data_IF_924840633852
#
_entry.id   IF_924840633852
#
_cell.length_a   1.000
_cell.length_b   1.000
_cell.length_c   1.000
_cell.angle_alpha   90.00
_cell.angle_beta   90.00
_cell.angle_gamma   90.00
#
_symmetry.space_group_name_H-M   'P 1'
#
loop_
_entity.id
_entity.type
_entity.pdbx_description
1 polymer ?
#
# COMPACT_ATOMS: atom_id res chain seq x y z
N UNK A 1 -11.27 21.38 -11.52
CA UNK A 1 -10.48 20.29 -11.93
C UNK A 1 -8.82 19.95 -11.56
N UNK A 2 -7.96 21.43 -11.34
CA UNK A 2 -6.72 21.42 -10.83
C UNK A 2 -6.37 21.35 -9.48
N UNK A 3 -7.57 21.02 -8.43
CA UNK A 3 -7.50 20.64 -7.25
C UNK A 3 -7.90 19.00 -6.90
N UNK A 4 -8.41 18.13 -7.79
CA UNK A 4 -8.98 17.23 -6.90
C UNK A 4 -7.94 16.71 -6.80
N UNK A 5 -6.74 16.61 -7.08
CA UNK A 5 -5.55 15.20 -7.31
C UNK A 5 -4.36 16.21 -5.81
N UNK A 6 -4.31 17.23 -5.89
CA UNK A 6 -4.00 18.35 -4.43
C UNK A 6 -5.26 18.05 -3.53
N UNK A 7 -6.62 18.23 -3.38
CA UNK A 7 -7.05 18.10 -2.58
C UNK A 7 -7.07 16.31 -2.07
N UNK A 8 -7.24 15.68 -2.69
CA UNK A 8 -6.98 13.85 -2.03
C UNK A 8 -6.03 13.60 -1.33
N UNK A 9 -4.87 13.86 -1.92
CA UNK A 9 -3.31 14.12 -1.22
C UNK A 9 -3.60 15.46 0.24
N UNK A 10 -3.93 16.17 -0.02
CA UNK A 10 -3.73 17.33 1.05
C UNK A 10 -5.11 16.81 1.97
N UNK A 11 -6.25 16.52 1.47
CA UNK A 11 -7.29 15.96 2.35
C UNK A 11 -6.99 14.81 3.61
N UNK A 12 -6.23 13.62 2.62
CA UNK A 12 -6.28 12.94 3.30
C UNK A 12 -4.40 12.73 4.46
N UNK A 13 -3.83 13.68 3.83
CA UNK A 13 -2.27 14.44 4.65
C UNK A 13 -3.32 14.94 5.79
N UNK A 14 -4.24 15.88 6.03
CA UNK A 14 -4.89 16.43 7.08
C UNK A 14 -6.06 15.87 7.84
N UNK A 15 -6.03 14.42 7.56
CA UNK A 15 -7.56 13.54 7.99
C UNK A 15 -6.96 13.08 9.18
N UNK A 16 -7.11 13.78 10.31
CA UNK A 16 -6.46 13.43 11.61
C UNK A 16 -7.63 12.56 12.28
N UNK A 17 -7.56 11.06 12.77
CA UNK A 17 -8.55 10.48 13.34
C UNK A 17 -9.86 9.86 12.16
N UNK A 18 -10.09 9.56 11.17
CA UNK A 18 -11.45 9.16 10.20
C UNK A 18 -12.03 8.06 10.87
N UNK A 19 -12.35 7.98 11.82
CA UNK A 19 -13.11 6.76 12.56
C UNK A 19 -14.98 6.42 11.18
N UNK A 20 -14.26 5.43 10.20
CA UNK A 20 -15.07 5.33 9.57
C UNK A 20 -16.34 3.64 11.20
N UNK A 21 -17.01 4.09 11.23
CA UNK A 21 -17.46 2.39 11.78
C UNK A 21 -18.47 1.50 11.31
N UNK A 22 -18.55 1.04 10.79
CA UNK A 22 -19.33 -0.49 9.82
C UNK A 22 -19.82 -0.94 11.14
N UNK A 23 -21.65 -0.82 11.41
CA UNK A 23 -22.07 -1.77 12.29
C UNK A 23 -23.30 -2.49 11.06
N UNK A 24 -21.98 -4.08 11.55
CA UNK A 24 -23.05 -5.73 11.55
C UNK A 24 -23.90 -6.16 12.31
N UNK A 25 -25.07 -6.35 11.96
CA UNK A 25 -26.26 -6.92 12.74
C UNK A 25 -25.63 -8.52 12.90
N UNK A 26 -25.56 -9.12 13.65
CA UNK A 26 -25.45 -10.52 13.52
C UNK A 26 -26.58 -10.85 13.25
N UNK A 27 -27.25 -12.07 12.58
CA UNK A 27 -28.27 -12.62 12.02
C UNK A 27 -28.63 -13.95 12.86
N UNK A 28 -28.09 -14.07 13.88
CA UNK A 28 -28.13 -15.19 14.97
C UNK A 28 -28.73 -14.78 16.36
N UNK A 29 -27.73 -13.23 16.76
CA UNK A 29 -28.40 -12.53 17.97
C UNK A 29 -28.62 -11.37 17.57
N UNK A 30 -29.23 -10.63 16.78
CA UNK A 30 -29.51 -9.62 16.67
C UNK A 30 -28.73 -8.16 17.49
N UNK A 31 -27.38 -8.59 17.67
CA UNK A 31 -26.22 -7.97 18.54
C UNK A 31 -25.43 -6.79 17.32
N UNK A 32 -25.55 -6.13 17.59
CA UNK A 32 -24.33 -4.78 16.40
C UNK A 32 -23.25 -4.75 16.76
N UNK A 33 -22.18 -5.45 16.20
CA UNK A 33 -20.86 -5.54 16.12
C UNK A 33 -20.39 -4.28 15.48
N UNK A 34 -19.79 -3.15 15.98
CA UNK A 34 -18.83 -2.38 15.68
C UNK A 34 -17.46 -2.86 15.49
N UNK A 35 -17.36 -2.16 13.80
CA UNK A 35 -15.89 -2.73 13.12
C UNK A 35 -15.41 -0.52 12.56
N UNK A 36 -14.69 -0.21 13.32
CA UNK A 36 -13.74 0.88 13.61
C UNK A 36 -12.68 0.38 12.27
N UNK A 37 -12.95 1.35 11.50
CA UNK A 37 -11.52 1.71 10.47
C UNK A 37 -10.51 2.33 11.48
N UNK A 38 -9.22 1.99 11.36
CA UNK A 38 -8.28 2.69 11.98
C UNK A 38 -7.24 2.88 11.27
N UNK A 39 -6.47 4.28 11.31
CA UNK A 39 -5.20 4.75 10.02
C UNK A 39 -4.46 4.26 10.97
N UNK A 40 -4.44 5.03 12.54
CA UNK A 40 -2.84 4.95 13.20
C UNK A 40 -2.17 3.48 13.62
N UNK A 41 -1.33 3.33 12.85
CA UNK A 41 -0.73 1.93 12.67
C UNK A 41 -0.42 1.06 14.31
N UNK A 42 -0.44 2.03 15.25
CA UNK A 42 0.16 1.46 16.38
C UNK A 42 -1.23 0.83 17.04
N UNK A 43 -2.66 1.08 17.01
CA UNK A 43 -4.26 0.53 17.06
C UNK A 43 -4.44 -0.69 15.79
N UNK A 44 -3.39 -0.79 14.81
CA UNK A 44 -3.55 -1.87 14.13
C UNK A 44 -2.24 -2.75 14.66
N UNK A 45 -1.43 -2.59 15.05
CA UNK A 45 -0.83 -3.56 15.77
C UNK A 45 -1.53 -4.27 17.00
N UNK A 46 -2.36 -3.79 17.51
CA UNK A 46 -3.33 -4.15 18.50
C UNK A 46 -4.58 -4.86 18.38
N UNK A 47 -5.44 -4.02 17.05
CA UNK A 47 -6.23 -5.14 16.76
C UNK A 47 -6.26 -6.07 15.71
N UNK A 48 -5.26 -6.24 15.31
CA UNK A 48 -4.63 -6.84 14.12
C UNK A 48 -5.82 -7.27 13.43
N UNK A 49 -6.75 -6.74 12.86
CA UNK A 49 -8.08 -6.99 12.11
C UNK A 49 -8.23 -5.75 11.44
N UNK A 50 -8.75 -5.66 10.16
CA UNK A 50 -8.64 -4.96 9.08
C UNK A 50 -8.99 -5.40 7.74
N UNK A 51 -9.30 -4.58 7.01
CA UNK A 51 -8.89 -4.63 5.11
C UNK A 51 -7.67 -4.00 4.33
N UNK A 52 -7.73 -4.25 2.98
CA UNK A 52 -6.53 -3.82 2.50
C UNK A 52 -5.76 -2.64 3.02
N UNK A 53 -6.55 -1.77 3.27
CA UNK A 53 -6.06 -0.40 3.91
C UNK A 53 -5.56 -0.70 5.31
N UNK A 54 -5.80 -1.38 6.01
CA UNK A 54 -5.00 -1.43 7.65
C UNK A 54 -3.92 -2.37 7.44
N UNK A 55 -4.06 -3.62 6.69
CA UNK A 55 -2.89 -4.54 6.28
C UNK A 55 -1.55 -3.87 5.73
N UNK A 56 -1.93 -3.10 4.50
CA UNK A 56 -1.03 -2.37 4.14
C UNK A 56 -0.19 -1.67 4.98
N UNK A 57 -0.99 -0.42 5.55
CA UNK A 57 -0.64 0.30 7.07
C UNK A 57 0.37 -0.33 7.89
N UNK A 58 -0.44 -1.60 8.47
CA UNK A 58 0.66 -1.79 9.66
C UNK A 58 1.53 -2.82 9.04
N UNK A 59 1.82 -3.60 7.76
CA UNK A 59 2.81 -4.12 7.18
C UNK A 59 3.77 -3.13 7.00
N UNK A 60 3.43 -2.07 6.10
CA UNK A 60 4.82 -1.22 6.02
C UNK A 60 5.27 -0.13 7.63
N UNK A 61 4.55 -0.34 8.72
CA UNK A 61 5.32 -0.04 9.54
C UNK A 61 6.39 -1.07 9.87
N UNK A 62 5.81 -2.29 9.80
CA UNK A 62 6.66 -3.34 10.49
C UNK A 62 8.06 -3.27 9.21
N UNK A 63 7.92 -2.93 7.80
CA UNK A 63 8.92 -2.99 6.77
C UNK A 63 10.42 -1.59 7.41
N UNK A 64 9.61 -0.57 7.59
CA UNK A 64 10.09 0.41 8.34
C UNK A 64 11.11 0.07 9.67
N UNK A 65 9.91 -0.38 10.39
CA UNK A 65 11.08 -0.83 11.74
C UNK A 65 12.12 -1.69 11.62
N UNK A 66 11.51 -3.14 10.99
CA UNK A 66 13.29 -3.66 10.55
C UNK A 66 14.26 -2.26 9.48
N UNK A 67 14.13 -0.95 9.49
CA UNK A 67 15.04 -0.66 8.73
C UNK A 67 15.25 -0.86 6.93
N UNK A 68 14.15 -1.50 6.42
CA UNK A 68 13.71 -1.41 5.32
C UNK A 68 13.64 -0.07 4.46
N UNK A 69 13.84 -0.06 3.13
CA UNK A 69 13.78 1.57 2.63
C UNK A 69 12.44 1.13 2.06
N UNK A 70 11.20 1.43 2.76
CA UNK A 70 9.98 1.56 2.48
C UNK A 70 9.38 2.71 1.53
N UNK A 71 8.67 2.23 0.59
CA UNK A 71 7.63 3.43 -0.05
C UNK A 71 6.35 3.12 0.93
N UNK A 72 6.27 3.75 2.00
CA UNK A 72 4.59 4.29 2.66
C UNK A 72 4.33 5.85 2.10
N UNK A 73 2.96 5.47 1.24
CA UNK A 73 2.41 6.57 0.44
C UNK A 73 2.61 7.43 2.36
N UNK A 74 2.51 9.10 1.89
CA UNK A 74 2.30 9.79 2.58
C UNK A 74 2.63 10.61 4.03
N UNK A 75 3.08 11.70 4.26
CA UNK A 75 3.79 11.85 5.72
C UNK A 75 2.76 13.40 6.44
N UNK A 76 2.06 13.63 7.24
CA UNK A 76 2.06 13.46 8.79
C UNK A 76 1.67 12.45 9.67
N UNK A 77 3.21 11.32 9.88
CA UNK A 77 2.91 10.18 9.98
C UNK A 77 1.96 9.46 9.27
N UNK A 78 2.13 9.70 8.47
CA UNK A 78 0.66 9.50 6.87
C UNK A 78 0.59 8.47 6.41
N UNK A 79 0.27 7.25 6.61
CA UNK A 79 -1.14 6.91 5.90
C UNK A 79 -0.68 6.39 4.06
N UNK A 80 -0.26 5.25 4.05
CA UNK A 80 -0.29 4.71 2.16
C UNK A 80 -1.43 4.12 1.41
N UNK A 81 -1.30 5.02 0.77
CA UNK A 81 -2.15 4.19 -0.52
C UNK A 81 -1.61 4.57 -1.98
N UNK A 82 -1.09 3.68 -2.35
CA UNK A 82 -1.04 3.66 -3.62
C UNK A 82 -2.45 3.74 -4.36
N UNK A 83 -2.71 5.03 -4.52
CA UNK A 83 -4.07 5.01 -5.35
C UNK A 83 -4.06 4.50 -6.48
N UNK A 84 -4.15 3.10 -6.33
CA UNK A 84 -5.92 2.92 -7.50
C UNK A 84 -6.73 3.42 -7.03
N UNK A 85 -7.26 4.32 -7.85
CA UNK A 85 -8.47 5.27 -7.60
C UNK A 85 -9.55 4.26 -7.07
N UNK A 86 -9.15 2.67 -7.85
CA UNK A 86 -9.96 1.31 -8.13
C UNK A 86 -10.24 1.08 -6.86
N UNK A 87 -9.58 1.67 -5.49
CA UNK A 87 -9.67 0.78 -4.16
C UNK A 87 -8.75 -0.01 -3.77
N UNK A 88 -7.48 -0.62 -3.74
CA UNK A 88 -6.71 -1.53 -3.72
C UNK A 88 -5.25 -0.57 -2.99
N UNK A 89 -4.71 -1.15 -2.14
CA UNK A 89 -3.31 -0.43 -1.58
C UNK A 89 -2.16 -1.44 -1.43
N UNK A 90 -1.47 -1.31 -1.75
CA UNK A 90 -0.10 -2.08 -0.97
C UNK A 90 1.02 -1.51 -1.11
N UNK A 91 2.50 -2.06 -0.74
CA UNK A 91 3.17 -1.77 -0.12
C UNK A 91 4.52 -1.93 -1.44
N UNK A 92 6.07 -1.15 -1.40
CA UNK A 92 7.13 -1.33 -2.06
C UNK A 92 8.03 -0.53 -1.47
N UNK A 93 8.94 -2.09 -1.07
CA UNK A 93 10.18 -2.37 -0.98
C UNK A 93 11.56 -1.87 -1.65
N UNK A 94 12.57 -1.29 -1.49
CA UNK A 94 13.52 -1.61 -1.96
C UNK A 94 14.76 -1.94 -1.65
N UNK A 95 15.21 -3.24 -2.33
CA UNK A 95 16.16 -4.11 -2.00
C UNK A 95 17.37 -3.78 -2.73
N UNK A 96 18.32 -3.64 -2.08
CA UNK A 96 19.20 -3.32 -1.60
C UNK A 96 20.30 -4.10 -2.53
N UNK A 97 19.74 -5.61 -2.98
CA UNK A 97 20.61 -6.94 -3.19
C UNK A 97 20.23 -6.47 -4.81
N UNK A 98 18.63 -6.31 -5.31
CA UNK A 98 18.19 -6.15 -6.82
C UNK A 98 18.68 -4.70 -7.20
N UNK A 99 18.97 -3.67 -6.37
CA UNK A 99 19.37 -2.91 -6.93
C UNK A 99 17.74 -2.02 -7.25
N UNK A 100 16.43 -2.27 -6.66
CA UNK A 100 14.92 -1.67 -7.09
C UNK A 100 13.86 -1.78 -6.17
N UNK A 101 13.06 -1.42 -6.53
CA UNK A 101 11.90 -1.44 -5.64
C UNK A 101 11.20 -2.88 -5.98
N UNK A 102 10.45 -3.62 -5.30
CA UNK A 102 9.97 -4.14 -5.10
C UNK A 102 8.18 -4.57 -4.59
N UNK A 103 7.61 -4.91 -5.30
CA UNK A 103 5.79 -4.73 -5.33
C UNK A 103 5.90 -5.95 -3.82
N UNK A 104 4.72 -5.85 -2.75
CA UNK A 104 4.57 -6.35 -1.70
C UNK A 104 3.27 -6.41 -1.59
N UNK A 105 2.23 -6.95 -1.39
CA UNK A 105 1.02 -7.08 -0.65
C UNK A 105 0.61 -8.37 -0.04
N UNK A 106 0.60 -7.41 1.47
CA UNK A 106 0.45 -8.02 2.64
C UNK A 106 -1.16 -8.78 2.78
N UNK A 107 -2.15 -8.82 2.22
CA UNK A 107 -3.78 -8.66 1.66
C UNK A 107 -3.40 -10.39 1.08
N UNK A 108 -2.46 -10.45 0.28
CA UNK A 108 -2.86 -11.75 -1.08
C UNK A 108 -1.22 -12.27 -0.65
N UNK A 109 -0.48 -11.83 0.44
CA UNK A 109 0.80 -12.51 0.11
C UNK A 109 1.65 -13.04 -0.93
N UNK A 110 1.81 -12.03 -1.66
CA UNK A 110 2.70 -11.78 -2.84
C UNK A 110 3.39 -10.86 -2.69
N UNK A 111 4.85 -11.49 -2.69
CA UNK A 111 6.30 -10.93 -3.34
C UNK A 111 6.30 -10.27 -4.99
N UNK A 112 6.94 -9.53 -5.08
CA UNK A 112 7.48 -9.22 -6.62
C UNK A 112 6.61 -9.46 -7.86
N UNK A 113 5.35 -9.49 -7.88
CA UNK A 113 4.51 -10.03 -8.84
C UNK A 113 3.50 -8.40 -9.43
N UNK A 114 3.97 -7.21 -9.70
CA UNK A 114 3.52 -5.85 -9.62
C UNK A 114 2.35 -6.28 -11.05
N UNK A 115 2.46 -6.85 -11.86
CA UNK A 115 1.28 -7.68 -12.77
C UNK A 115 0.03 -8.16 -12.21
N UNK A 116 -0.08 -8.80 -10.83
CA UNK A 116 -1.22 -8.99 -9.74
C UNK A 116 -2.02 -8.56 -10.20
N UNK A 117 -2.50 -7.01 -10.56
CA UNK A 117 -3.89 -6.47 -10.45
C UNK A 117 -4.41 -6.35 -11.93
N UNK A 118 -3.52 -6.16 -12.78
CA UNK A 118 -4.09 -5.83 -14.21
C UNK A 118 -4.12 -7.39 -14.49
N UNK A 119 -2.89 -8.44 -14.94
CA UNK A 119 -3.11 -9.67 -14.98
C UNK A 119 -3.62 -10.84 -14.16
N UNK A 120 -3.52 -10.93 -13.22
CA UNK A 120 -4.16 -11.44 -12.24
C UNK A 120 -5.53 -11.51 -11.85
N UNK A 121 -5.86 -9.93 -11.64
CA UNK A 121 -7.37 -9.99 -11.12
C UNK A 121 -8.33 -8.94 -11.90
N UNK A 122 -7.97 -8.98 -13.16
CA UNK A 122 -8.23 -8.04 -14.41
C UNK A 122 -8.91 -6.70 -14.11
N UNK A 123 -8.23 -6.21 -13.74
CA UNK A 123 -8.40 -4.80 -12.73
C UNK A 123 -8.06 -3.65 -14.19
N UNK A 124 -8.80 -3.23 -14.25
CA UNK A 124 -8.48 -1.78 -15.33
C UNK A 124 -7.94 -0.60 -14.25
N UNK A 125 -6.50 -0.82 -14.49
CA UNK A 125 -6.00 0.40 -13.38
C UNK A 125 -6.02 1.88 -13.97
N UNK A 126 -5.77 3.09 -13.63
CA UNK A 126 -5.59 4.25 -13.80
C UNK A 126 -4.59 4.93 -13.59
N UNK A 127 -4.47 5.44 -11.74
CA UNK A 127 -3.35 5.68 -11.36
C UNK A 127 -2.74 5.04 -10.05
N UNK A 128 -1.11 4.55 -10.34
CA UNK A 128 -0.86 4.25 -9.14
C UNK A 128 0.31 5.02 -8.86
N UNK A 129 0.16 5.85 -7.62
CA UNK A 129 0.86 7.10 -7.08
C UNK A 129 1.60 6.43 -5.77
N UNK A 130 2.76 6.36 -5.80
CA UNK A 130 3.84 5.67 -4.40
C UNK A 130 3.95 7.30 -4.14
N UNK A 131 4.13 7.22 -2.74
CA UNK A 131 4.45 8.11 -1.61
C UNK A 131 5.66 7.74 -0.55
N UNK A 132 6.65 8.43 -0.19
CA UNK A 132 7.71 8.30 0.15
C UNK A 132 8.69 9.23 1.54
N UNK A 133 9.33 9.02 2.10
CA UNK A 133 10.21 9.93 3.02
C UNK A 133 10.86 10.92 2.33
N UNK A 134 11.20 10.64 0.63
CA UNK A 134 11.57 11.51 0.04
C UNK A 134 11.25 11.70 -1.37
N UNK A 135 10.51 11.98 -1.59
CA UNK A 135 9.18 11.98 -2.72
C UNK A 135 7.76 11.44 -3.30
N UNK A 136 6.95 11.96 -4.04
CA UNK A 136 5.91 11.42 -4.87
C UNK A 136 6.21 11.33 -6.03
N UNK A 137 6.00 9.57 -6.33
CA UNK A 137 6.11 8.98 -7.82
C UNK A 137 5.43 7.91 -8.38
N UNK A 138 4.49 8.70 -9.56
CA UNK A 138 3.77 7.99 -10.41
C UNK A 138 4.60 6.43 -10.48
N UNK A 139 4.54 5.32 -10.24
CA UNK A 139 4.83 3.99 -10.29
C UNK A 139 3.66 3.24 -11.57
N UNK A 140 2.74 3.90 -11.95
CA UNK A 140 1.26 3.29 -12.78
C UNK A 140 2.33 2.19 -13.51
N UNK A 141 3.17 2.36 -14.61
CA UNK A 141 3.79 1.61 -15.25
C UNK A 141 4.63 0.61 -15.23
N UNK A 142 4.91 0.71 -13.82
CA UNK A 142 5.05 -1.15 -13.05
C UNK A 142 4.05 -1.67 -12.92
N UNK A 143 2.95 -1.42 -13.00
CA UNK A 143 2.05 -2.17 -12.66
C UNK A 143 0.70 -2.63 -13.48
N UNK A 144 1.74 -2.37 -14.72
CA UNK A 144 0.56 -2.49 -16.52
C UNK A 144 1.66 -2.79 -17.25
N UNK A 145 1.16 -3.75 -18.63
CA UNK A 145 2.17 -3.46 -19.66
C UNK A 145 1.05 -2.42 -20.89
N UNK A 146 -0.39 -2.74 -20.36
CA UNK A 146 -1.78 -1.92 -21.59
C UNK A 146 -1.47 -0.22 -21.46
N UNK A 147 -0.53 -0.14 -21.72
CA UNK A 147 -0.45 1.67 -20.96
C UNK A 147 -1.05 2.44 -21.63
N UNK A 148 -1.10 1.96 -23.60
CA UNK A 148 -2.33 2.73 -24.08
C UNK A 148 -3.30 2.60 -23.52
N UNK A 149 -3.68 1.45 -22.78
CA UNK A 149 -5.65 1.15 -22.25
C UNK A 149 -5.65 2.22 -21.18
N UNK A 150 -4.79 2.48 -20.25
CA UNK A 150 -4.58 2.97 -18.77
C UNK A 150 -3.98 4.70 -18.70
N UNK A 151 -3.42 4.61 -20.22
CA UNK A 151 -3.46 6.30 -20.53
C UNK A 151 -5.60 6.67 -21.16
N UNK A 152 -6.09 6.11 -21.69
CA UNK A 152 -7.18 6.63 -21.87
C UNK A 152 -8.38 6.50 -20.55
N UNK A 153 -7.86 6.06 -19.91
CA UNK A 153 -8.45 6.27 -18.31
C UNK A 153 -8.18 7.26 -17.29
N UNK A 154 -6.94 7.79 -17.50
CA UNK A 154 -6.50 8.81 -16.89
C UNK A 154 -7.10 10.20 -17.34
N UNK A 155 -8.12 10.61 -16.91
CA UNK A 155 -9.01 11.80 -17.57
C UNK A 155 -9.17 12.79 -16.13
N UNK A 156 -8.44 12.65 -14.77
CA UNK A 156 -8.83 13.37 -13.81
C UNK A 156 -8.04 14.42 -13.64
N UNK A 157 -6.14 14.39 -14.38
CA UNK A 157 -5.37 15.61 -14.57
C UNK A 157 -4.46 14.43 -16.15
N UNK A 158 -4.17 16.04 -16.51
CA UNK A 158 -3.13 15.85 -17.88
C UNK A 158 -2.04 15.24 -17.41
N UNK A 159 -1.65 14.57 -18.44
CA UNK A 159 0.16 13.77 -17.64
C UNK A 159 1.12 15.19 -17.21
N UNK A 160 1.21 16.27 -18.08
CA UNK A 160 2.23 17.16 -18.04
C UNK A 160 2.11 17.80 -16.53
N UNK A 161 0.82 18.04 -16.15
CA UNK A 161 0.44 19.23 -15.29
C UNK A 161 0.63 17.73 -13.86
N UNK A 162 0.19 16.49 -14.01
CA UNK A 162 0.57 15.46 -12.98
C UNK A 162 2.13 15.43 -12.72
N UNK A 163 2.73 15.47 -13.45
CA UNK A 163 4.18 15.28 -13.51
C UNK A 163 5.10 16.47 -12.91
N UNK A 164 4.39 17.62 -13.27
CA UNK A 164 4.69 19.21 -12.84
C UNK A 164 4.42 19.31 -11.21
N UNK A 165 3.36 18.72 -10.76
CA UNK A 165 2.86 18.73 -9.40
C UNK A 165 3.32 17.47 -8.55
N UNK A 166 3.80 16.50 -9.03
CA UNK A 166 4.50 15.22 -8.13
C UNK A 166 6.10 16.20 -8.32
N UNK A 167 6.49 16.42 -8.77
CA UNK A 167 7.63 17.55 -8.86
C UNK A 167 8.15 18.25 -7.72
N UNK A 168 6.85 19.23 -7.89
CA UNK A 168 6.80 20.02 -6.97
C UNK A 168 6.85 19.53 -5.57
N UNK A 169 6.18 18.36 -5.25
CA UNK A 169 5.52 18.06 -4.14
C UNK A 169 7.03 17.43 -3.65
N UNK A 170 7.76 16.30 -4.94
CA UNK A 170 9.14 16.02 -4.30
C UNK A 170 10.10 16.60 -3.90
N UNK A 171 10.29 18.07 -5.24
CA UNK A 171 11.16 19.39 -3.94
C UNK A 171 10.95 19.36 -3.24
N UNK A 172 9.60 19.78 -2.30
CA UNK A 172 9.68 20.38 -1.32
C UNK A 172 9.76 19.41 -0.16
N UNK A 173 9.51 17.79 -0.30
CA UNK A 173 9.79 16.93 1.00
C UNK A 173 11.73 16.60 0.57
N UNK A 174 12.09 17.08 -0.29
CA UNK A 174 13.65 17.45 -0.48
C UNK A 174 14.32 18.73 -0.23
N UNK A 175 13.69 19.62 0.31
CA UNK A 175 14.73 20.89 0.76
C UNK A 175 15.21 20.85 1.68
N UNK A 176 15.10 19.62 2.73
CA UNK A 176 16.03 19.69 3.91
C UNK A 176 17.31 18.72 3.86
N UNK A 177 17.30 18.17 2.63
CA UNK A 177 17.97 16.71 2.92
C UNK A 177 19.53 17.27 2.55
N UNK A 178 20.83 16.84 2.72
CA UNK A 178 21.74 16.90 2.51
C UNK A 178 22.70 16.53 0.64
N UNK A 179 23.11 17.48 0.39
CA UNK A 179 23.29 17.87 -1.09
C UNK A 179 23.96 15.86 -2.00
N UNK A 180 24.77 15.39 -0.96
CA UNK A 180 25.11 13.93 -0.82
C UNK A 180 24.03 13.19 -1.06
N UNK A 181 23.21 13.38 -0.09
CA UNK A 181 22.12 12.07 -0.13
C UNK A 181 20.97 12.56 -1.11
N UNK A 182 20.35 13.91 -1.95
CA UNK A 182 19.94 14.20 -2.81
C UNK A 182 20.35 13.45 -3.88
N UNK A 183 21.93 13.47 -4.41
CA UNK A 183 22.62 13.07 -5.58
C UNK A 183 22.48 11.75 -5.59
N UNK A 184 22.10 10.92 -4.48
CA UNK A 184 21.89 9.68 -4.57
C UNK A 184 20.74 8.91 -4.85
N UNK A 185 19.83 10.04 -4.40
CA UNK A 185 17.90 9.70 -4.47
C UNK A 185 17.80 9.79 -6.24
N UNK A 186 18.25 11.01 -6.71
CA UNK A 186 18.06 11.19 -7.79
C UNK A 186 18.59 10.51 -9.00
N UNK A 187 19.97 9.66 -8.69
CA UNK A 187 20.44 8.69 -9.47
C UNK A 187 19.48 7.71 -9.26
N UNK A 188 18.68 7.22 -8.36
CA UNK A 188 17.56 6.05 -8.28
C UNK A 188 16.39 6.00 -8.86
N UNK A 189 15.95 7.52 -8.55
CA UNK A 189 14.61 8.05 -9.66
C UNK A 189 15.15 7.98 -11.04
N UNK A 190 16.29 7.83 -11.46
CA UNK A 190 16.69 8.09 -13.32
C UNK A 190 17.10 6.89 -13.44
N UNK A 191 17.37 5.70 -12.40
CA UNK A 191 17.51 4.02 -12.81
C UNK A 191 16.10 3.75 -12.73
N UNK A 192 15.14 3.87 -11.92
CA UNK A 192 13.77 3.20 -11.29
C UNK A 192 13.18 3.46 -12.97
N UNK A 193 13.47 4.41 -13.27
CA UNK A 193 12.39 5.10 -14.53
C UNK A 193 12.78 4.38 -15.72
N UNK A 194 14.26 4.06 -15.77
CA UNK A 194 14.52 3.73 -17.18
C UNK A 194 14.54 2.11 -17.05
N UNK A 195 14.03 1.15 -15.42
CA UNK A 195 13.90 0.30 -15.17
C UNK A 195 12.27 0.13 -15.90
N UNK A 196 11.86 0.57 -15.41
CA UNK A 196 9.87 1.08 -15.65
C UNK A 196 10.05 1.15 -16.72
N UNK A 197 10.54 1.69 -17.40
CA UNK A 197 10.39 1.98 -19.33
C UNK A 197 10.60 0.85 -19.94
N UNK A 198 11.78 0.05 -19.37
CA UNK A 198 12.18 -0.99 -20.23
C UNK A 198 11.29 -2.06 -20.02
N UNK A 199 10.84 -2.54 -18.53
CA UNK A 199 9.73 -3.50 -17.95
C UNK A 199 8.88 -3.12 -19.27
N UNK A 200 8.13 -2.22 -19.19
CA UNK A 200 6.49 -1.51 -20.02
C UNK A 200 6.61 -1.84 -21.68
N UNK A 201 8.07 -2.28 -21.77
CA UNK A 201 8.17 -2.85 -23.00
C UNK A 201 8.64 -3.95 -23.35
N UNK A 202 8.96 -5.12 -22.11
CA UNK A 202 9.08 -6.42 -22.22
C UNK A 202 7.73 -7.47 -22.64
N UNK A 203 7.74 -8.15 -23.39
CA UNK A 203 6.23 -9.34 -23.41
C UNK A 203 6.07 -10.05 -22.26
N UNK A 204 4.68 -10.01 -22.11
CA UNK A 204 4.31 -10.80 -20.43
C UNK A 204 4.43 -12.05 -21.06
N UNK A 205 5.04 -12.95 -20.17
CA UNK A 205 5.47 -13.99 -20.00
C UNK A 205 3.74 -14.11 -19.17
N UNK A 206 3.38 -14.74 -20.75
CA UNK A 206 2.10 -15.69 -20.64
C UNK A 206 1.51 -17.08 -20.00
N UNK A 207 3.24 -17.79 -19.85
CA UNK A 207 2.88 -18.96 -18.89
C UNK A 207 2.80 -18.80 -17.30
N UNK A 208 3.32 -17.34 -16.88
CA UNK A 208 3.31 -17.00 -15.98
C UNK A 208 1.39 -16.92 -15.32
N UNK A 209 0.54 -17.84 -14.58
CA UNK A 209 -0.39 -17.58 -14.80
C UNK A 209 -0.48 -16.98 -12.83
N UNK A 210 -1.27 -15.88 -13.08
CA UNK A 210 -1.06 -15.26 -11.46
C UNK A 210 -2.79 -15.39 -11.04
N UNK A 211 -2.93 -15.55 -9.66
CA UNK A 211 -3.76 -15.60 -8.73
C UNK A 211 -5.09 -14.34 -9.11
N UNK A 212 -5.97 -14.91 -9.33
CA UNK A 212 -7.28 -13.95 -8.80
C UNK A 212 -7.24 -13.14 -6.99
N UNK A 213 -7.91 -12.25 -7.00
CA UNK A 213 -8.05 -11.84 -5.41
C UNK A 213 -8.29 -12.93 -4.74
N UNK A 214 -7.93 -13.09 -3.22
CA UNK A 214 -8.23 -14.02 -2.89
C UNK A 214 -8.99 -13.11 -1.47
N UNK A 215 -8.27 -12.11 -1.17
CA UNK A 215 -9.07 -11.41 -0.05
C UNK A 215 -10.30 -10.63 -0.54
N UNK A 216 -11.21 -10.30 0.95
CA UNK A 216 -12.37 -9.53 0.74
C UNK A 216 -13.28 -10.74 0.68
N UNK A 217 -14.70 -10.82 1.09
CA UNK A 217 -16.02 -11.83 0.50
C UNK A 217 -16.39 -12.01 -0.65
N UNK A 218 -16.66 -13.07 -1.16
CA UNK A 218 -17.24 -13.49 -2.40
C UNK A 218 -17.90 -12.64 -3.59
N UNK A 219 -18.98 -12.27 -2.92
CA UNK A 219 -20.10 -10.97 -3.26
C UNK A 219 -19.21 -9.99 -3.56
N UNK A 220 -18.06 -9.41 -3.07
CA UNK A 220 -17.66 -8.24 -3.67
C UNK A 220 -16.68 -8.68 -4.87
N UNK A 221 -15.80 -9.86 -4.68
CA UNK A 221 -14.76 -10.21 -5.75
C UNK A 221 -15.63 -10.27 -7.28
N UNK A 222 -16.38 -11.62 -6.64
CA UNK A 222 -17.75 -11.73 -8.02
C UNK A 222 -17.96 -10.60 -8.28
N UNK A 223 -18.44 -9.06 -8.11
CA UNK A 223 -19.45 -7.73 -8.42
C UNK A 223 -18.47 -7.20 -9.65
N UNK A 224 -16.68 -7.48 -9.05
CA UNK A 224 -15.97 -6.58 -10.05
C UNK A 224 -14.91 -7.81 -10.90
N UNK A 225 -15.79 -8.61 -11.01
CA UNK A 225 -15.39 -9.86 -12.07
C UNK A 225 -13.40 -10.44 -11.38
N UNK A 226 -12.77 -10.26 -10.00
CA UNK A 226 -11.70 -10.34 -9.46
C UNK A 226 -11.79 -12.01 -9.27
N UNK A 227 -12.41 -12.72 -9.16
CA UNK A 227 -12.18 -14.38 -9.47
C UNK A 227 -11.55 -14.60 -10.20
N UNK A 228 -10.28 -15.28 -10.37
CA UNK A 228 -9.34 -15.70 -11.22
C UNK A 228 -9.79 -17.09 -11.51
N UNK A 229 -9.28 -17.98 -12.01
CA UNK A 229 -9.45 -19.53 -12.17
C UNK A 229 -8.99 -20.17 -10.92
N UNK A 230 -9.01 -19.87 -10.08
CA UNK A 230 -8.33 -20.90 -8.67
C UNK A 230 -9.99 -20.76 -7.68
N UNK A 231 -10.74 -22.22 -7.98
CA UNK A 231 -11.69 -21.99 -7.27
C UNK A 231 -11.41 -22.71 -5.17
N UNK A 232 -10.89 -21.13 -5.04
CA UNK A 232 -10.60 -21.74 -3.73
C UNK A 232 -12.05 -20.78 -2.85
N UNK A 233 -12.93 -21.27 -2.14
CA UNK A 233 -13.36 -21.10 -1.34
C UNK A 233 -14.11 -19.92 -0.19
N UNK A 234 -14.29 -19.30 -0.38
CA UNK A 234 -14.80 -18.09 1.01
C UNK A 234 -14.68 -18.83 2.18
N UNK A 235 -14.00 -18.38 3.14
CA UNK A 235 -14.06 -18.60 4.53
C UNK A 235 -12.92 -17.60 4.65
N UNK A 236 -13.29 -17.05 5.83
CA UNK A 236 -12.15 -15.92 6.45
C UNK A 236 -10.53 -16.71 6.01
N UNK A 237 -10.16 -15.39 5.61
CA UNK A 237 -8.39 -15.97 5.11
C UNK A 237 -7.74 -16.79 6.67
N UNK A 238 -7.80 -18.12 5.99
CA UNK A 238 -7.34 -18.83 7.71
C UNK A 238 -6.08 -18.18 8.51
N UNK A 239 -5.90 -18.21 9.74
CA UNK A 239 -4.74 -17.51 10.38
C UNK A 239 -3.24 -18.13 9.84
N UNK A 240 -2.72 -17.39 9.17
CA UNK A 240 -1.94 -17.53 8.33
C UNK A 240 -0.76 -17.66 9.06
N UNK A 241 -0.24 -19.17 9.12
CA UNK A 241 0.72 -19.79 10.35
C UNK A 241 1.83 -19.15 9.33
N UNK A 242 2.86 -17.96 9.94
CA UNK A 242 4.10 -18.14 9.29
C UNK A 242 4.83 -19.56 9.53
N UNK A 243 5.04 -20.29 8.71
CA UNK A 243 5.70 -21.34 8.71
C UNK A 243 6.93 -21.21 8.44
N UNK A 244 7.97 -20.47 8.17
CA UNK A 244 9.18 -19.66 8.29
C UNK A 244 9.88 -19.60 9.89
N UNK A 245 10.21 -20.28 10.41
CA UNK A 245 11.31 -20.37 11.98
C UNK A 245 11.79 -19.34 11.80
N UNK A 246 12.43 -18.28 10.93
CA UNK A 246 13.44 -17.44 11.04
C UNK A 246 12.53 -16.11 11.19
N UNK A 247 11.18 -15.93 10.35
CA UNK A 247 10.31 -15.00 10.31
C UNK A 247 9.47 -15.07 12.13
N UNK A 248 9.25 -15.86 12.14
CA UNK A 248 9.08 -16.19 13.56
C UNK A 248 9.89 -15.93 14.89
N UNK A 249 11.07 -16.33 14.78
CA UNK A 249 11.96 -15.70 15.67
C UNK A 249 11.82 -14.25 16.05
N UNK A 250 11.99 -13.46 14.32
CA UNK A 250 12.42 -12.15 14.59
C UNK A 250 11.34 -11.47 14.96
N UNK A 251 9.93 -12.20 14.31
CA UNK A 251 8.03 -11.71 15.00
C UNK A 251 8.62 -11.98 17.18
N UNK A 252 8.51 -13.09 16.94
CA UNK A 252 8.90 -13.16 18.49
C UNK A 252 10.20 -12.33 19.69
N UNK A 253 10.95 -12.37 18.68
CA UNK A 253 12.19 -11.06 19.44
C UNK A 253 11.73 -9.51 19.74
N UNK A 254 11.10 -9.41 18.56
CA UNK A 254 10.28 -8.02 18.31
C UNK A 254 8.95 -7.66 19.29
N UNK A 255 8.35 -8.66 19.71
CA UNK A 255 6.65 -8.97 20.39
C UNK A 255 7.06 -8.04 21.68
N UNK A 256 8.09 -8.48 22.49
CA UNK A 256 7.93 -7.84 24.21
C UNK A 256 8.20 -5.76 23.65
N UNK A 257 9.49 -5.45 22.77
CA UNK A 257 9.34 -4.11 22.15
C UNK A 257 8.08 -3.58 21.66
N UNK A 258 6.71 -4.62 20.92
CA UNK A 258 5.88 -3.59 19.84
C UNK A 258 5.01 -3.61 21.63
N UNK A 259 4.93 -4.66 22.92
CA UNK A 259 4.20 -4.51 23.77
C UNK A 259 4.59 -3.75 24.97
N UNK A 260 5.46 -2.91 25.03
CA UNK A 260 6.40 -1.88 25.63
C UNK A 260 5.90 -0.77 24.93
N UNK A 261 5.71 -0.36 23.27
CA UNK A 261 5.27 1.00 22.64
C UNK A 261 3.73 0.98 22.53
N UNK A 262 2.92 -0.09 23.10
CA UNK A 262 1.38 -0.02 23.38
C UNK A 262 1.17 0.19 24.92
N UNK A 263 1.89 0.00 25.86
CA UNK A 263 1.71 -0.04 27.25
C UNK A 263 1.96 0.88 27.38
N UNK A 264 3.04 2.10 27.31
CA UNK A 264 3.77 3.25 27.73
C UNK A 264 2.86 4.34 27.25
N UNK A 265 2.00 3.80 26.14
CA UNK A 265 0.93 5.09 26.20
C UNK A 265 -0.44 5.16 26.87
N UNK A 266 -0.73 4.02 27.56
CA UNK A 266 -1.69 3.77 28.97
C UNK A 266 -1.46 4.38 29.77
N UNK A 267 -0.15 4.50 30.16
CA UNK A 267 0.51 5.40 31.31
C UNK A 267 0.63 6.99 30.89
N UNK A 268 0.47 7.36 29.68
CA UNK A 268 0.44 8.86 29.47
C UNK A 268 -0.66 9.34 29.38
N UNK A 269 -1.84 8.02 29.34
CA UNK A 269 -3.25 9.03 29.47
C UNK A 269 -3.80 9.07 30.65
N UNK A 270 -2.84 8.98 31.76
CA UNK A 270 -3.01 9.17 32.98
C UNK A 270 -2.17 10.21 33.64
N UNK A 271 -1.78 11.27 32.58
CA UNK A 271 -0.79 12.46 32.82
C UNK A 271 -1.81 13.30 32.72
N UNK A 272 -3.09 13.48 32.30
CA UNK A 272 -3.79 14.79 32.36
C UNK A 272 -4.78 14.60 33.52
N UNK A 273 -4.17 14.88 34.44
CA UNK A 273 -5.86 15.67 35.70
C UNK A 273 -5.24 17.40 35.72
#
# INVERSE_FOLDING_TARGET
>A
MNEIIPRYIYGFLNSGLLLIKYCRSCTVCSRLTRFPRYNDPKKLVETREGRCGEWANCFTLYCRAFGYESRLVAPYGVLTLILDFTDHVWTECYSQFLGRWMHLDPCEAIYDRPLLYEKGWNKKLNYAIAIAKDGVYDVTKRYTRKWHEVLSRRTMVTEPSLSSILTNITNETRRGFAPQLLSIIEARDIEENQQIERSLHSEDDESLSLPGRRSGNEQWRKSRSEIGSDNLSSSACPVRLCVDEHVTKIYNAFRPVLHQFIAEEVTKAEAVE
#
